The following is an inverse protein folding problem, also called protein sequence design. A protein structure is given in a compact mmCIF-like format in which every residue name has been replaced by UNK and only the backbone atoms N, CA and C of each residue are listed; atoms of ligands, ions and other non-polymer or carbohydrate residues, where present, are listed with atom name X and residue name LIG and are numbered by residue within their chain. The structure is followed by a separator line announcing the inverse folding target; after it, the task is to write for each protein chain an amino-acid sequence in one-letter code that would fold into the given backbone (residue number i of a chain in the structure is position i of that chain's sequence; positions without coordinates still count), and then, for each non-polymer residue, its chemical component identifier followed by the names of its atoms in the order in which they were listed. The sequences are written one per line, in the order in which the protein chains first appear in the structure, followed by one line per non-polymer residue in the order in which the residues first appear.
data_IF_609588970091
#
_entry.id   IF_609588970091
#
_cell.length_a   1.000
_cell.length_b   1.000
_cell.length_c   1.000
_cell.angle_alpha   90.00
_cell.angle_beta   90.00
_cell.angle_gamma   90.00
#
_symmetry.space_group_name_H-M   'P 1'
#
loop_
_entity.id
_entity.type
_entity.pdbx_description
1 polymer ?
#
# COMPACT_ATOMS: atom_id res chain seq x y z
N UNK A 1 -19.12 5.67 0.18
CA UNK A 1 -18.04 4.99 -0.09
C UNK A 1 -16.46 5.77 -0.42
N UNK A 2 -15.91 6.15 0.58
CA UNK A 2 -14.70 6.98 -0.18
C UNK A 2 -13.67 6.19 -0.24
N UNK A 3 -12.94 6.45 -1.83
CA UNK A 3 -12.23 5.31 -2.67
C UNK A 3 -10.93 5.61 -2.43
N UNK A 4 -9.79 4.94 -2.40
CA UNK A 4 -8.37 5.51 -2.32
C UNK A 4 -8.35 5.51 -3.56
N UNK A 5 -7.74 6.84 -3.92
CA UNK A 5 -7.43 7.34 -5.33
C UNK A 5 -5.97 7.12 -5.56
N UNK A 6 -5.66 7.19 -6.78
CA UNK A 6 -4.17 7.13 -7.31
C UNK A 6 -3.29 8.53 -6.66
N UNK A 7 -4.00 9.72 -6.56
CA UNK A 7 -3.13 10.51 -5.54
C UNK A 7 -2.82 9.99 -4.53
N UNK A 8 -3.70 9.54 -3.47
CA UNK A 8 -3.13 8.72 -2.13
C UNK A 8 -2.30 7.89 -2.27
N UNK A 9 -2.30 6.73 -3.21
CA UNK A 9 -1.19 6.00 -3.50
C UNK A 9 -0.02 6.49 -4.08
N UNK A 10 -0.11 7.35 -4.48
CA UNK A 10 1.44 8.44 -4.47
C UNK A 10 1.95 9.08 -3.41
N UNK A 11 1.41 9.61 -2.66
CA UNK A 11 1.75 10.22 -1.76
C UNK A 11 2.05 9.57 -0.59
N UNK A 12 1.29 8.50 -0.46
CA UNK A 12 2.36 7.53 0.58
C UNK A 12 3.33 6.96 -0.06
N UNK A 13 3.66 6.44 -1.35
CA UNK A 13 4.39 5.58 -1.94
C UNK A 13 5.54 6.78 -1.71
N UNK A 14 5.78 8.16 -2.07
CA UNK A 14 6.80 9.09 -1.58
C UNK A 14 6.87 9.31 -0.22
N UNK A 15 5.92 8.58 0.62
CA UNK A 15 6.49 8.79 2.20
C UNK A 15 7.41 7.19 2.37
N UNK A 16 6.73 6.60 1.78
CA UNK A 16 7.68 5.03 1.97
C UNK A 16 9.08 5.27 1.42
N UNK A 17 9.46 5.69 0.10
CA UNK A 17 10.21 6.33 -0.42
C UNK A 17 11.68 6.90 0.18
N UNK A 18 11.00 7.85 0.78
CA UNK A 18 11.26 8.76 1.87
C UNK A 18 12.05 8.42 2.75
N UNK A 19 11.25 7.34 3.52
CA UNK A 19 12.14 6.49 4.57
C UNK A 19 13.35 5.12 3.98
N UNK A 20 13.06 5.17 2.52
CA UNK A 20 13.98 4.21 2.23
C UNK A 20 13.07 2.91 2.13
N UNK A 21 11.87 2.62 1.78
CA UNK A 21 11.39 1.48 2.04
C UNK A 21 11.42 0.82 1.12
N UNK A 22 11.86 -0.56 0.25
CA UNK A 22 11.63 -1.26 -0.45
C UNK A 22 10.10 -1.65 -1.29
N UNK A 23 8.83 -1.38 -0.53
CA UNK A 23 7.35 -1.66 -0.34
C UNK A 23 7.29 -0.23 -1.39
N UNK A 24 6.35 -0.78 -2.34
CA UNK A 24 5.32 0.37 -3.16
C UNK A 24 3.71 0.15 -2.67
N UNK A 25 3.07 0.84 -2.84
CA UNK A 25 1.65 0.24 -3.71
C UNK A 25 1.16 0.36 -4.84
N UNK A 26 0.59 -0.56 -5.31
CA UNK A 26 0.26 -0.43 -6.58
C UNK A 26 -1.33 -0.88 -7.28
N UNK A 27 -1.90 0.37 -7.94
CA UNK A 27 -3.33 -0.04 -8.00
C UNK A 27 -3.53 -1.12 -8.86
N UNK A 28 -4.57 -1.76 -8.73
CA UNK A 28 -5.12 -2.84 -9.57
C UNK A 28 -6.33 -2.92 -9.80
N UNK A 29 -6.88 -2.69 -10.37
CA UNK A 29 -8.97 -2.19 -10.54
C UNK A 29 -9.24 -1.40 -9.35
N UNK A 30 -9.76 -2.47 -8.80
CA UNK A 30 -10.55 -1.72 -7.53
C UNK A 30 -9.98 -2.10 -6.20
N UNK A 31 -8.73 -2.63 -6.73
CA UNK A 31 -8.22 -3.11 -5.21
C UNK A 31 -6.70 -2.01 -5.60
N UNK A 32 -5.63 -1.81 -3.83
CA UNK A 32 -4.73 -1.97 -4.32
C UNK A 32 -3.74 -2.91 -3.61
N UNK A 33 -2.39 -3.26 -4.66
CA UNK A 33 -1.71 -4.49 -3.83
C UNK A 33 -0.24 -3.52 -3.36
N UNK A 34 0.22 -4.51 -2.20
CA UNK A 34 1.31 -4.09 -2.05
C UNK A 34 2.63 -4.93 -2.54
N UNK A 35 3.39 -4.45 -3.29
CA UNK A 35 4.44 -4.71 -3.78
C UNK A 35 5.80 -4.09 -3.77
N UNK A 36 6.44 -4.30 -4.40
CA UNK A 36 8.19 -4.06 -3.96
C UNK A 36 8.14 -2.93 -5.33
N UNK A 37 9.15 -2.26 -5.12
CA UNK A 37 9.83 -0.94 -5.81
C UNK A 37 11.32 -1.78 -7.02
N UNK A 38 10.84 -1.37 -8.02
CA UNK A 38 11.47 -2.12 -9.27
C UNK A 38 11.84 -3.94 -9.33
N UNK A 39 10.71 -4.20 -9.54
CA UNK A 39 10.67 -5.79 -9.33
C UNK A 39 11.03 -6.09 -11.14
N UNK A 40 11.54 -5.59 -12.13
CA UNK A 40 12.24 -5.85 -12.90
C UNK A 40 12.68 -7.03 -13.42
N UNK A 41 13.61 -7.35 -12.29
CA UNK A 41 14.32 -9.06 -12.02
C UNK A 41 14.08 -10.19 -10.89
N UNK A 42 12.40 -9.28 -10.79
CA UNK A 42 12.23 -10.52 -9.40
C UNK A 42 10.74 -11.17 -10.03
N UNK A 43 10.87 -12.33 -10.38
CA UNK A 43 9.58 -13.39 -11.18
C UNK A 43 8.94 -12.93 -10.06
N UNK A 44 9.17 -13.88 -8.67
CA UNK A 44 7.99 -13.70 -7.78
C UNK A 44 8.81 -13.65 -6.37
N UNK A 45 8.37 -13.39 -4.88
CA UNK A 45 8.26 -12.88 -3.52
C UNK A 45 7.28 -12.92 -3.14
N UNK A 46 7.88 -13.20 -1.55
CA UNK A 46 6.47 -13.37 -0.60
C UNK A 46 6.95 -11.90 0.46
N UNK A 47 6.03 -11.17 0.39
CA UNK A 47 6.04 -9.98 1.23
C UNK A 47 5.43 -10.12 2.60
N UNK A 48 5.89 -9.71 3.60
CA UNK A 48 5.73 -10.19 5.28
C UNK A 48 5.86 -8.31 5.38
N UNK A 49 4.84 -7.80 5.25
CA UNK A 49 4.84 -6.15 5.88
C UNK A 49 4.72 -6.41 7.71
N UNK A 50 5.90 -5.47 8.24
CA UNK A 50 5.64 -5.22 9.52
C UNK A 50 4.89 -5.04 10.33
N UNK A 51 3.97 -4.61 11.07
CA UNK A 51 2.37 -4.57 11.89
C UNK A 51 2.84 -2.69 11.84
N UNK A 52 4.28 -2.05 11.67
CA UNK A 52 4.55 -0.62 11.58
C UNK A 52 4.13 -0.02 10.24
N UNK A 53 4.08 -0.99 9.32
CA UNK A 53 3.92 -0.50 7.62
C UNK A 53 2.36 -0.46 7.34
N UNK A 54 1.46 -1.43 8.60
CA UNK A 54 0.15 -1.22 8.77
C UNK A 54 -0.57 -0.11 9.68
N UNK A 55 0.00 0.19 10.78
CA UNK A 55 0.03 1.04 11.51
C UNK A 55 -0.03 2.23 10.38
N UNK A 56 1.07 2.52 9.98
CA UNK A 56 1.69 3.80 8.79
C UNK A 56 0.17 4.17 8.03
N UNK A 57 0.04 2.92 7.13
CA UNK A 57 -1.01 3.05 5.93
C UNK A 57 -2.16 3.61 6.60
N UNK A 58 -2.89 2.75 7.95
CA UNK A 58 -4.49 3.22 8.15
C UNK A 58 -4.55 4.83 8.96
N UNK A 59 -3.06 4.99 9.58
CA UNK A 59 -2.77 6.45 9.66
C UNK A 59 -2.97 7.64 8.63
N UNK A 60 -2.30 7.23 7.89
CA UNK A 60 -2.24 7.93 6.69
C UNK A 60 -3.95 8.11 6.05
N UNK A 61 -4.39 6.66 5.76
CA UNK A 61 -5.88 6.79 5.20
C UNK A 61 -7.01 7.24 6.09
N UNK A 62 -6.90 7.01 7.23
CA UNK A 62 -8.03 8.19 8.38
C UNK A 62 -7.82 10.02 7.97
N UNK A 63 -6.09 10.17 7.52
CA UNK A 63 -6.50 11.32 7.49
C UNK A 63 -6.82 11.70 6.13
N UNK A 64 -6.89 11.36 5.15
CA UNK A 64 -8.23 11.43 4.14
C UNK A 64 -9.63 10.84 4.15
N UNK A 65 -10.03 10.57 5.73
CA UNK A 65 -11.34 9.90 5.59
C UNK A 65 -11.97 8.78 5.55
N UNK A 66 -10.57 7.83 5.55
CA UNK A 66 -10.95 6.72 5.14
C UNK A 66 -10.65 5.51 6.52
N UNK A 67 -11.81 5.31 7.05
CA UNK A 67 -11.57 4.62 8.38
C UNK A 67 -11.35 3.22 8.47
N UNK A 68 -11.90 2.36 7.71
CA UNK A 68 -12.14 1.21 7.51
C UNK A 68 -11.49 0.63 6.00
N UNK A 69 -10.12 -0.21 6.91
CA UNK A 69 -9.19 -0.75 5.27
C UNK A 69 -8.84 -2.47 6.11
N UNK A 70 -9.67 -2.98 4.53
CA UNK A 70 -9.42 -4.43 5.01
C UNK A 70 -8.61 -4.84 3.82
N UNK A 71 -7.54 -5.49 4.56
CA UNK A 71 -6.35 -6.65 4.88
C UNK A 71 -6.98 -8.37 4.14
N UNK A 72 -6.27 -8.72 2.85
CA UNK A 72 -6.35 -9.98 2.52
C UNK A 72 -4.91 -10.48 3.10
N UNK A 73 -5.39 -11.88 3.15
CA UNK A 73 -3.19 -12.50 3.24
C UNK A 73 -2.75 -12.91 2.31
N UNK A 74 -3.32 -12.44 0.89
CA UNK A 74 -2.39 -12.61 -0.05
C UNK A 74 -2.03 -11.63 0.02
N UNK A 75 -1.33 -9.79 0.44
CA UNK A 75 -0.64 -8.95 0.25
C UNK A 75 -1.41 -8.09 -1.07
N UNK A 76 -2.59 -8.05 -1.16
CA UNK A 76 -3.88 -7.66 -1.98
C UNK A 76 -4.89 -7.56 -2.09
N UNK A 77 -5.97 -6.55 -1.27
CA UNK A 77 -6.47 -5.97 -1.37
C UNK A 77 -7.03 -4.60 -0.70
N UNK A 78 -8.12 -3.88 -0.77
CA UNK A 78 -8.54 -2.67 0.17
C UNK A 78 -10.17 -2.48 -0.32
N UNK A 79 -10.88 -2.22 0.48
CA UNK A 79 -12.14 -1.01 0.10
C UNK A 79 -11.78 -0.11 0.93
#
# INVERSE_FOLDING_TARGET
MSEITEEYINEFNQTLKNMGSIIKLRRNGFKVDIGITDNAFVSSFVLNPSNEFYSKLEAFLKTKGIHQVTYNNTGSCFW
#
